data_IF_364594688595
#
_entry.id   IF_364594688595
#
_cell.length_a   1.000
_cell.length_b   1.000
_cell.length_c   1.000
_cell.angle_alpha   90.00
_cell.angle_beta   90.00
_cell.angle_gamma   90.00
#
_symmetry.space_group_name_H-M   'P 1'
#
loop_
_entity.id
_entity.type
_entity.pdbx_description
1 polymer ?
#
# COMPACT_ATOMS: atom_id res chain seq x y z
N UNK A 1 4.67 -1.29 -17.45
CA UNK A 1 4.19 -2.01 -16.95
C UNK A 1 5.17 -3.34 -16.23
N UNK A 2 4.74 -3.45 -15.28
CA UNK A 2 5.47 -4.61 -14.36
C UNK A 2 4.75 -5.64 -14.02
N UNK A 3 5.42 -6.89 -13.30
CA UNK A 3 4.62 -7.91 -12.48
C UNK A 3 4.31 -7.71 -10.97
N UNK A 4 3.46 -7.63 -10.24
CA UNK A 4 3.33 -7.40 -8.79
C UNK A 4 3.76 -8.80 -7.82
N UNK A 5 3.59 -9.27 -6.80
CA UNK A 5 4.05 -9.82 -5.90
C UNK A 5 2.87 -10.85 -5.76
N UNK A 6 2.57 -11.87 -4.54
CA UNK A 6 1.70 -12.75 -4.21
C UNK A 6 2.87 -13.36 -2.50
N UNK A 7 3.32 -12.61 -2.09
CA UNK A 7 4.11 -12.82 -0.82
C UNK A 7 3.21 -12.77 0.67
N UNK A 8 2.84 -11.80 0.42
CA UNK A 8 1.17 -11.35 1.67
C UNK A 8 2.50 -10.83 2.40
N UNK A 9 2.71 -11.32 3.49
CA UNK A 9 3.85 -11.04 4.75
C UNK A 9 5.22 -11.48 4.57
N UNK A 10 5.03 -12.84 3.68
CA UNK A 10 6.67 -13.77 3.96
C UNK A 10 7.46 -12.56 3.08
N UNK A 11 8.58 -12.82 3.87
CA UNK A 11 9.56 -12.36 3.46
C UNK A 11 11.07 -13.01 3.19
N UNK A 12 11.78 -12.36 2.58
CA UNK A 12 13.14 -13.13 2.15
C UNK A 12 14.31 -12.34 2.49
N UNK A 13 15.33 -12.27 3.23
CA UNK A 13 16.28 -12.25 3.62
C UNK A 13 15.92 -10.37 4.53
N UNK A 14 16.98 -9.55 4.56
CA UNK A 14 16.80 -8.28 5.47
C UNK A 14 16.07 -7.52 4.76
N UNK A 15 15.93 -6.38 5.59
CA UNK A 15 15.40 -5.25 5.14
C UNK A 15 16.05 -4.25 3.33
N UNK A 16 16.76 -4.58 3.74
CA UNK A 16 17.75 -3.75 2.55
C UNK A 16 17.64 -4.74 1.17
N UNK A 17 17.43 -5.72 1.27
CA UNK A 17 16.99 -7.07 0.26
C UNK A 17 15.69 -6.44 0.15
N UNK A 18 15.00 -6.44 1.06
CA UNK A 18 13.42 -6.41 0.19
C UNK A 18 13.11 -4.91 -0.39
N UNK A 19 13.40 -3.71 -0.01
CA UNK A 19 13.85 -2.71 -0.43
C UNK A 19 14.60 -2.96 -1.96
N UNK A 20 15.87 -3.61 -1.95
CA UNK A 20 16.15 -3.08 -3.57
C UNK A 20 15.39 -4.49 -4.40
N UNK A 21 14.69 -5.48 -4.01
CA UNK A 21 13.38 -6.12 -4.84
C UNK A 21 12.86 -5.15 -5.24
N UNK A 22 11.86 -4.49 -3.95
CA UNK A 22 11.19 -3.56 -4.35
C UNK A 22 11.45 -2.39 -5.43
N UNK A 23 12.48 -1.96 -5.49
CA UNK A 23 12.80 -0.82 -6.19
C UNK A 23 13.12 -1.80 -7.60
N UNK A 24 13.88 -2.84 -8.05
CA UNK A 24 13.85 -2.93 -9.07
C UNK A 24 12.71 -3.64 -9.91
N UNK A 25 11.55 -4.37 -9.28
CA UNK A 25 10.26 -4.41 -9.77
C UNK A 25 9.63 -3.36 -10.02
N UNK A 26 9.79 -2.39 -9.35
CA UNK A 26 8.94 -1.27 -9.46
C UNK A 26 9.41 0.12 -10.33
N UNK A 27 10.47 0.54 -10.32
CA UNK A 27 11.00 1.48 -10.70
C UNK A 27 10.62 1.61 -12.21
N UNK A 28 10.03 2.71 -12.69
CA UNK A 28 9.52 3.23 -13.93
C UNK A 28 8.29 2.52 -14.01
N UNK A 29 7.07 1.98 -13.27
CA UNK A 29 6.40 1.49 -13.35
C UNK A 29 5.21 1.94 -13.62
N UNK A 30 4.03 1.97 -14.09
CA UNK A 30 2.59 2.83 -14.22
C UNK A 30 1.98 2.18 -14.05
N UNK A 31 1.66 0.74 -14.62
CA UNK A 31 0.25 -0.13 -14.02
C UNK A 31 1.32 -1.76 -13.49
N UNK A 32 0.86 -1.87 -12.24
CA UNK A 32 1.29 -3.70 -11.46
C UNK A 32 0.28 -4.28 -12.06
N UNK A 33 0.61 -5.34 -12.92
CA UNK A 33 -0.02 -6.57 -13.05
C UNK A 33 -0.40 -7.50 -11.63
N UNK A 34 -0.79 -7.71 -10.86
CA UNK A 34 -0.97 -8.17 -9.54
C UNK A 34 -0.88 -7.54 -8.41
N UNK A 35 -0.20 -7.56 -7.64
CA UNK A 35 -0.65 -7.52 -5.96
C UNK A 35 0.81 -6.07 -5.93
N UNK A 36 0.42 -4.71 -5.31
CA UNK A 36 1.55 -4.41 -4.83
C UNK A 36 1.54 -4.81 -3.45
N UNK A 37 2.72 -5.00 -2.66
CA UNK A 37 3.05 -5.81 -1.21
C UNK A 37 4.49 -4.63 -1.43
N UNK A 38 3.98 -3.81 -0.16
CA UNK A 38 4.94 -3.24 0.39
C UNK A 38 5.41 -3.59 1.83
N UNK A 39 6.54 -4.20 2.00
CA UNK A 39 6.40 -4.79 3.23
C UNK A 39 7.90 -4.92 3.84
N UNK A 40 7.54 -4.18 4.96
CA UNK A 40 9.60 -4.42 5.63
C UNK A 40 10.23 -3.64 5.21
N UNK A 41 10.07 -2.39 4.91
CA UNK A 41 10.88 -0.94 4.61
C UNK A 41 11.49 -0.27 5.57
N UNK A 42 12.69 -0.07 5.44
CA UNK A 42 13.28 0.51 6.63
C UNK A 42 13.24 2.45 6.31
N UNK A 43 13.42 3.37 7.42
CA UNK A 43 12.83 4.62 7.27
C UNK A 43 13.78 4.99 6.42
N UNK A 44 15.10 4.84 6.63
CA UNK A 44 15.87 5.41 5.39
C UNK A 44 15.92 5.05 3.89
N UNK A 45 14.79 4.41 3.97
CA UNK A 45 14.92 4.25 2.04
C UNK A 45 14.32 5.04 1.67
N UNK A 46 14.89 5.53 -0.14
CA UNK A 46 13.87 6.45 -0.82
C UNK A 46 12.78 5.62 -1.84
N UNK A 47 11.45 5.67 -1.46
CA UNK A 47 10.50 5.26 -2.27
C UNK A 47 9.60 5.95 -3.02
N UNK A 48 10.61 7.06 -3.86
CA UNK A 48 10.26 8.11 -5.18
C UNK A 48 10.11 6.86 -6.30
N UNK A 49 10.41 6.34 -7.02
CA UNK A 49 10.26 5.59 -7.61
C UNK A 49 8.82 5.05 -7.58
N UNK A 50 8.23 4.71 -7.09
CA UNK A 50 6.57 3.66 -6.48
C UNK A 50 5.95 5.13 -6.95
N UNK A 51 6.17 6.48 -7.45
CA UNK A 51 5.07 7.78 -7.67
C UNK A 51 4.87 7.73 -8.71
N UNK A 52 5.79 6.73 -10.13
CA UNK A 52 4.96 6.69 -11.41
C UNK A 52 4.07 5.70 -11.53
N UNK A 53 3.73 5.01 -10.52
CA UNK A 53 2.35 3.86 -10.51
C UNK A 53 0.98 4.91 -10.09
N UNK A 54 0.57 4.34 -11.33
CA UNK A 54 -1.05 4.96 -11.72
C UNK A 54 -2.24 3.84 -11.13
N UNK A 55 -2.22 2.39 -11.57
CA UNK A 55 -3.12 1.60 -11.57
C UNK A 55 -2.33 0.20 -10.64
N UNK A 56 -3.31 -0.40 -9.93
CA UNK A 56 -2.85 -1.95 -9.58
C UNK A 56 -3.67 -2.54 -9.76
N UNK A 57 -3.93 -3.86 -10.38
CA UNK A 57 -4.56 -4.63 -10.84
C UNK A 57 -5.42 -5.14 -9.62
N UNK A 58 -4.49 -5.99 -8.57
CA UNK A 58 -4.94 -6.92 -7.70
C UNK A 58 -5.25 -5.62 -6.22
N UNK A 59 -4.46 -6.30 -5.21
CA UNK A 59 -4.62 -5.81 -4.08
C UNK A 59 -3.31 -4.94 -3.68
N UNK A 60 -3.37 -3.89 -2.61
CA UNK A 60 -2.01 -3.49 -2.25
C UNK A 60 -1.95 -3.73 -0.67
N UNK A 61 -0.89 -4.04 -0.27
CA UNK A 61 -0.38 -4.58 1.37
C UNK A 61 0.49 -3.45 1.45
N UNK A 62 0.20 -2.96 3.07
CA UNK A 62 1.24 -1.69 3.54
C UNK A 62 1.05 -2.44 4.63
N UNK A 63 2.29 -3.12 5.09
CA UNK A 63 2.13 -3.55 6.03
C UNK A 63 4.16 -3.88 7.22
N UNK A 64 4.02 -3.41 8.57
CA UNK A 64 5.02 -3.60 9.37
C UNK A 64 6.51 -2.81 8.58
N UNK A 65 6.16 -1.71 8.11
CA UNK A 65 6.89 -0.71 7.59
C UNK A 65 7.52 0.73 8.49
N UNK A 66 8.52 1.58 8.37
CA UNK A 66 9.00 2.39 9.59
C UNK A 66 9.48 3.49 8.61
N UNK A 67 9.22 3.63 7.39
CA UNK A 67 9.38 4.80 6.89
C UNK A 67 8.31 5.95 6.78
N UNK A 68 8.47 7.24 6.94
CA UNK A 68 7.60 8.24 7.21
C UNK A 68 6.24 8.56 5.95
N UNK A 69 6.49 8.51 4.87
CA UNK A 69 5.53 8.83 3.63
C UNK A 69 5.62 8.12 2.77
N UNK A 70 4.54 7.46 2.21
CA UNK A 70 4.33 6.39 0.95
C UNK A 70 4.15 7.43 0.03
N UNK A 71 4.95 7.78 -1.12
CA UNK A 71 4.65 7.50 -2.73
C UNK A 71 3.53 7.74 -3.89
N UNK A 72 2.28 7.70 -3.27
CA UNK A 72 1.62 6.81 -4.16
C UNK A 72 0.66 7.84 -5.16
N UNK A 73 1.35 9.15 -4.90
CA UNK A 73 0.63 10.21 -5.10
C UNK A 73 -0.22 10.44 -6.72
N UNK A 74 0.17 9.56 -7.79
CA UNK A 74 -0.40 9.22 -9.41
C UNK A 74 -1.31 8.24 -8.90
N UNK A 75 -1.33 7.13 -8.38
CA UNK A 75 -2.35 5.77 -8.08
C UNK A 75 -3.68 6.62 -8.40
N UNK A 76 -4.33 6.20 -9.23
CA UNK A 76 -5.91 6.66 -9.52
C UNK A 76 -6.54 5.04 -9.57
N UNK A 77 -6.53 3.71 -9.55
CA UNK A 77 -7.13 3.04 -9.79
C UNK A 77 -6.29 1.40 -8.81
N UNK A 78 -7.23 0.80 -7.63
CA UNK A 78 -7.18 -0.60 -7.87
C UNK A 78 -8.16 -1.38 -8.20
N UNK A 79 -7.66 -2.47 -8.96
CA UNK A 79 -9.02 -3.08 -9.31
C UNK A 79 -9.47 -3.61 -8.48
N UNK A 80 -8.55 -4.63 -7.43
CA UNK A 80 -9.39 -5.71 -6.72
C UNK A 80 -9.69 -7.11 -7.85
N UNK A 81 -8.70 -7.17 -8.54
CA UNK A 81 -9.22 -8.74 -9.40
C UNK A 81 -8.47 -9.95 -8.21
N UNK A 82 -7.51 -9.68 -7.24
CA UNK A 82 -7.26 -10.37 -6.10
C UNK A 82 -7.31 -9.75 -4.98
N UNK A 83 -7.61 -10.06 -3.74
CA UNK A 83 -7.49 -9.85 -2.37
C UNK A 83 -6.64 -10.08 -1.22
N UNK A 84 -6.15 -9.60 -0.42
CA UNK A 84 -6.19 -9.83 1.12
C UNK A 84 -6.66 -9.98 1.75
N UNK A 85 -6.78 -11.32 2.46
CA UNK A 85 -7.58 -11.81 3.59
C UNK A 85 -8.78 -11.87 2.98
N UNK A 86 -8.58 -12.04 2.00
CA UNK A 86 -9.99 -12.74 0.60
C UNK A 86 -11.42 -11.60 0.50
N UNK A 87 -10.88 -10.50 1.45
CA UNK A 87 -11.48 -9.25 0.95
C UNK A 87 -11.14 -7.63 1.22
N UNK A 88 -9.60 -7.58 0.73
CA UNK A 88 -9.14 -6.74 0.90
C UNK A 88 -8.35 -6.12 -0.17
N UNK A 89 -8.63 -4.72 -1.16
CA UNK A 89 -8.13 -4.49 -1.85
C UNK A 89 -7.09 -3.50 -1.71
N UNK A 90 -7.32 -2.68 -0.20
CA UNK A 90 -6.04 -2.00 0.07
C UNK A 90 -5.89 -2.67 1.99
N UNK A 91 -5.19 -3.01 1.72
CA UNK A 91 -4.68 -2.83 3.89
C UNK A 91 -3.54 -2.79 4.05
N UNK A 92 -3.97 -1.67 5.39
CA UNK A 92 -2.40 -1.05 5.55
C UNK A 92 -2.36 -1.31 7.20
N UNK A 93 -1.39 -2.01 7.45
CA UNK A 93 -1.46 -2.44 9.75
C UNK A 93 -0.03 -2.25 10.01
N UNK A 94 0.35 -1.89 10.97
CA UNK A 94 1.59 -2.23 11.98
C UNK A 94 2.41 -1.29 11.41
N UNK A 95 2.30 -0.05 10.50
CA UNK A 95 3.25 0.48 9.81
C UNK A 95 4.05 1.31 10.78
N UNK A 96 4.71 1.20 12.00
CA UNK A 96 5.68 1.60 13.22
C UNK A 96 6.26 1.01 14.25
N UNK A 97 7.74 1.17 14.43
CA UNK A 97 8.42 0.89 15.05
C UNK A 97 8.38 1.41 16.78
N UNK A 98 8.01 0.36 17.93
CA UNK A 98 7.15 0.85 18.86
C UNK A 98 8.28 0.98 19.62
N UNK A 99 9.40 0.93 19.47
CA UNK A 99 11.19 1.38 20.43
C UNK A 99 11.38 2.61 20.00
N UNK A 100 10.74 3.35 18.75
CA UNK A 100 11.93 4.58 17.69
C UNK A 100 10.21 5.62 17.21
N UNK A 101 10.45 6.66 17.28
CA UNK A 101 9.54 7.46 16.48
C UNK A 101 9.30 7.25 15.10
N UNK A 102 10.09 6.71 14.66
CA UNK A 102 9.71 6.02 13.01
C UNK A 102 8.25 5.02 12.86
N UNK A 103 7.66 6.08 11.78
CA UNK A 103 6.25 5.30 11.50
C UNK A 103 5.59 6.31 10.12
N UNK A 104 4.76 5.65 9.63
CA UNK A 104 4.22 5.78 8.41
C UNK A 104 3.34 6.98 8.85
N UNK A 105 3.51 7.78 8.52
CA UNK A 105 2.75 9.40 9.01
C UNK A 105 1.45 9.65 7.82
N UNK A 106 1.76 9.60 6.30
CA UNK A 106 1.23 9.82 5.60
C UNK A 106 0.83 8.97 4.08
N UNK A 107 -0.11 8.16 3.85
CA UNK A 107 -0.42 7.86 2.69
C UNK A 107 -0.80 9.22 1.57
N UNK A 108 0.88 8.81 0.64
CA UNK A 108 0.35 9.65 -0.60
C UNK A 108 -1.07 9.54 -1.37
N UNK A 109 -2.01 9.11 -1.16
CA UNK A 109 -3.02 8.83 -2.39
C UNK A 109 -3.78 9.64 -2.64
N UNK A 110 -3.50 10.58 -3.11
CA UNK A 110 -4.50 12.02 -3.48
C UNK A 110 -4.88 11.96 -4.87
N UNK A 111 -4.51 11.19 -5.57
CA UNK A 111 -5.29 10.40 -6.66
C UNK A 111 -6.07 9.59 -6.72
N UNK A 112 -6.76 8.55 -6.10
CA UNK A 112 -6.93 7.09 -5.58
C UNK A 112 -8.79 7.56 -6.23
N UNK A 113 -9.28 7.46 -6.87
CA UNK A 113 -10.75 7.96 -7.04
C UNK A 113 -11.66 6.68 -7.28
N UNK A 114 -10.76 5.25 -7.42
CA UNK A 114 -11.42 4.25 -7.47
C UNK A 114 -10.94 3.11 -6.72
N UNK A 115 -12.10 2.15 -6.32
CA UNK A 115 -11.32 0.90 -5.79
C UNK A 115 -12.64 0.03 -6.61
N UNK A 116 -12.27 -0.77 -7.46
CA UNK A 116 -13.64 -1.45 -8.08
C UNK A 116 -14.38 -2.44 -7.59
N UNK A 117 -12.84 -3.26 -6.57
CA UNK A 117 -13.87 -4.24 -6.42
C UNK A 117 -12.83 -4.67 -4.69
N UNK A 118 -13.69 -4.98 -3.64
CA UNK A 118 -12.80 -5.43 -2.28
C UNK A 118 -12.90 -4.19 -1.45
N UNK A 119 -12.54 -4.86 -0.19
CA UNK A 119 -12.57 -3.09 1.33
C UNK A 119 -11.25 -2.50 1.42
N UNK A 120 -11.59 -1.82 1.84
CA UNK A 120 -10.28 -1.07 2.32
C UNK A 120 -10.05 -1.38 4.35
N UNK A 121 -8.89 -1.82 4.70
CA UNK A 121 -8.37 -1.84 5.77
C UNK A 121 -7.21 -1.45 6.61
N UNK A 122 -7.80 -0.06 7.50
CA UNK A 122 -6.69 0.72 8.04
C UNK A 122 -6.79 0.88 9.75
N UNK A 123 -5.99 -0.25 9.99
CA UNK A 123 -5.66 -0.40 11.59
C UNK A 123 -4.23 -0.50 11.63
N UNK A 124 -4.63 0.07 13.34
CA UNK A 124 -3.10 -0.02 14.75
C UNK A 124 -1.56 0.70 13.49
N UNK A 125 -1.90 2.03 13.00
CA UNK A 125 -1.01 2.21 12.33
C UNK A 125 -0.94 4.12 13.29
N UNK A 126 0.19 3.55 14.41
CA UNK A 126 -0.08 4.71 15.90
C UNK A 126 0.36 6.15 15.11
N UNK A 127 0.74 6.67 14.35
CA UNK A 127 1.05 7.49 13.75
C UNK A 127 0.53 8.26 12.49
N UNK A 128 -0.11 7.64 11.79
CA UNK A 128 -0.71 7.83 10.43
C UNK A 128 -1.72 8.88 10.78
N UNK A 129 -1.66 9.71 9.72
CA UNK A 129 -2.30 10.95 9.57
C UNK A 129 -3.70 10.98 8.52
N UNK A 130 -4.59 11.61 8.69
CA UNK A 130 -5.49 11.93 7.93
C UNK A 130 -6.47 11.11 7.21
N UNK A 131 -6.14 9.38 7.20
CA UNK A 131 -6.91 8.53 6.75
C UNK A 131 -8.35 8.48 7.54
N UNK A 132 -8.64 9.23 9.02
CA UNK A 132 -10.06 9.00 9.10
C UNK A 132 -10.82 10.45 8.28
N UNK A 133 -10.12 11.16 8.09
CA UNK A 133 -11.28 12.49 7.03
C UNK A 133 -11.52 11.94 5.48
N UNK A 134 -10.82 10.83 5.23
CA UNK A 134 -11.20 10.67 3.92
C UNK A 134 -12.61 9.81 3.51
N UNK A 135 -13.47 10.42 2.63
CA UNK A 135 -14.86 9.68 2.04
C UNK A 135 -14.85 8.35 1.48
N UNK A 136 -14.27 7.13 2.20
CA UNK A 136 -13.45 6.17 1.85
C UNK A 136 -14.91 5.02 0.59
N UNK A 137 -15.98 5.39 1.63
CA UNK A 137 -17.24 4.86 0.34
C UNK A 137 -17.48 5.66 -0.95
N UNK A 138 -17.05 6.64 -0.88
CA UNK A 138 -17.02 7.28 -1.87
C UNK A 138 -16.12 6.70 -3.43
N UNK A 139 -15.16 6.51 -2.68
CA UNK A 139 -13.78 5.66 -3.45
C UNK A 139 -13.81 4.06 -3.67
N UNK A 140 -14.68 3.42 -2.70
CA UNK A 140 -14.48 1.64 -2.87
C UNK A 140 -16.20 2.03 -4.13
N UNK A 141 -16.20 1.13 -4.65
CA UNK A 141 -17.36 0.54 -5.50
C UNK A 141 -18.57 -0.70 -4.86
N UNK A 142 -17.67 -1.29 -4.27
CA UNK A 142 -18.61 -2.65 -3.59
C UNK A 142 -19.59 -1.84 -1.86
N UNK A 143 -20.39 -1.61 -2.31
CA UNK A 143 -21.59 -1.14 -1.73
C UNK A 143 -21.80 -2.26 -0.28
N UNK A 144 -21.72 -3.49 -0.32
CA UNK A 144 -21.56 -4.62 0.82
C UNK A 144 -20.36 -4.44 2.04
N UNK A 145 -19.38 -3.98 1.51
CA UNK A 145 -18.56 -3.10 2.49
C UNK A 145 -18.38 -2.30 3.48
N UNK A 146 -18.04 -2.66 4.08
CA UNK A 146 -17.35 -1.43 4.84
C UNK A 146 -16.33 -1.27 5.42
N UNK A 147 -15.83 -0.26 5.10
CA UNK A 147 -14.24 0.89 5.45
C UNK A 147 -13.72 0.35 6.87
N UNK A 148 -12.98 -0.33 7.01
CA UNK A 148 -12.62 -0.33 8.31
C UNK A 148 -11.07 0.56 8.45
N UNK A 149 -11.22 1.49 9.42
CA UNK A 149 -10.29 2.87 9.42
C UNK A 149 -10.08 3.27 10.91
#
# INVERSE_FOLDING_TARGET
VCAGTLNGLSVTGDAQHQYRTLQRMYNNCEIVMGNLEIVLIDHTQDLSFLQTIREVTGYILIAMNVFSWLPLQNLRVIRGTQFYEEKYALFVLLNYNPNTTHALRQLGLNQLTEILAGGVYIEKNAQLCHVETVEWRDIMRDPRLEPVV
#
